data_IF_317842813766
#
_entry.id   IF_317842813766
#
_cell.length_a   1.000
_cell.length_b   1.000
_cell.length_c   1.000
_cell.angle_alpha   90.00
_cell.angle_beta   90.00
_cell.angle_gamma   90.00
#
_symmetry.space_group_name_H-M   'P 1'
#
loop_
_entity.id
_entity.type
_entity.pdbx_description
1 polymer ?
#
# COMPACT_ATOMS: atom_id res chain seq x y z
N UNK A 1 -20.34 -16.32 23.16
CA UNK A 1 -20.69 -15.89 22.28
C UNK A 1 -20.24 -14.42 21.77
N UNK A 2 -19.97 -13.31 22.27
CA UNK A 2 -19.36 -12.47 22.22
C UNK A 2 -17.87 -12.72 21.55
N UNK A 3 -17.32 -13.67 21.65
CA UNK A 3 -15.67 -13.77 21.28
C UNK A 3 -15.81 -14.49 19.79
N UNK A 4 -16.85 -15.61 19.78
CA UNK A 4 -17.15 -15.77 18.37
C UNK A 4 -17.75 -14.72 17.38
N UNK A 5 -18.69 -13.81 17.97
CA UNK A 5 -19.04 -12.73 17.08
C UNK A 5 -17.39 -11.80 16.93
N UNK A 6 -16.77 -11.18 17.35
CA UNK A 6 -15.50 -10.38 16.85
C UNK A 6 -15.00 -11.21 16.37
N UNK A 7 -14.24 -12.36 16.70
CA UNK A 7 -13.52 -12.96 15.65
C UNK A 7 -14.13 -13.65 14.34
N UNK A 8 -15.55 -13.76 13.95
CA UNK A 8 -15.86 -13.41 12.63
C UNK A 8 -16.02 -11.89 12.02
N UNK A 9 -15.92 -10.61 12.77
CA UNK A 9 -16.25 -9.26 12.35
C UNK A 9 -15.12 -8.96 12.53
N UNK A 10 -13.86 -9.31 12.49
CA UNK A 10 -12.33 -9.34 12.72
C UNK A 10 -11.96 -10.06 11.30
N UNK A 11 -12.49 -11.37 10.78
CA UNK A 11 -12.52 -12.74 9.32
C UNK A 11 -13.24 -11.94 8.51
N UNK A 12 -14.25 -11.18 8.59
CA UNK A 12 -14.89 -10.28 7.75
C UNK A 12 -14.24 -8.97 6.89
N UNK A 13 -13.69 -8.09 8.08
CA UNK A 13 -13.08 -6.84 7.81
C UNK A 13 -11.18 -7.23 6.68
N UNK A 14 -10.53 -8.12 7.22
CA UNK A 14 -9.21 -8.57 6.88
C UNK A 14 -9.45 -9.20 5.22
N UNK A 15 -11.22 -9.51 5.12
CA UNK A 15 -11.33 -10.05 3.56
C UNK A 15 -11.65 -8.83 2.81
N UNK A 16 -12.25 -7.87 3.03
CA UNK A 16 -12.54 -6.93 2.09
C UNK A 16 -11.80 -6.02 1.91
N UNK A 17 -10.68 -5.74 2.55
CA UNK A 17 -9.58 -4.95 2.24
C UNK A 17 -8.94 -5.62 1.17
N UNK A 18 -8.40 -6.67 1.04
CA UNK A 18 -7.57 -6.77 -0.51
C UNK A 18 -8.98 -7.26 -1.71
N UNK A 19 -10.24 -7.22 -1.53
CA UNK A 19 -11.11 -6.85 -2.34
C UNK A 19 -11.38 -5.59 -2.96
N UNK A 20 -11.18 -4.73 -2.31
CA UNK A 20 -10.92 -3.57 -2.79
C UNK A 20 -9.95 -2.80 -3.58
N UNK A 21 -8.89 -3.44 -2.94
CA UNK A 21 -7.30 -3.10 -3.51
C UNK A 21 -7.96 -3.68 -4.71
N UNK A 22 -8.42 -4.95 -5.01
CA UNK A 22 -8.09 -5.73 -6.39
C UNK A 22 -9.44 -5.06 -7.18
N UNK A 23 -10.49 -4.87 -6.85
CA UNK A 23 -11.40 -3.68 -7.56
C UNK A 23 -10.62 -2.50 -8.11
N UNK A 24 -9.76 -1.88 -7.31
CA UNK A 24 -9.38 -0.76 -7.70
C UNK A 24 -7.80 -0.62 -8.58
N UNK A 25 -6.97 -2.19 -8.40
CA UNK A 25 -6.08 -2.12 -8.90
C UNK A 25 -6.72 -2.91 -10.86
N UNK A 26 -7.42 -3.31 -10.73
CA UNK A 26 -8.85 -4.11 -11.70
C UNK A 26 -9.37 -2.47 -12.35
N UNK A 27 -9.85 -1.89 -12.53
CA UNK A 27 -10.43 -0.28 -12.65
C UNK A 27 -9.09 0.68 -12.91
N UNK A 28 -7.99 0.26 -12.48
CA UNK A 28 -6.89 1.25 -12.67
C UNK A 28 -6.09 0.59 -14.43
N UNK A 29 -5.86 -0.70 -14.21
CA UNK A 29 -5.21 -1.66 -15.15
C UNK A 29 -5.94 -1.92 -16.48
N UNK A 30 -7.11 -2.20 -16.41
CA UNK A 30 -8.26 -2.77 -17.42
C UNK A 30 -8.41 -1.29 -18.33
N UNK A 31 -8.68 0.03 -17.46
CA UNK A 31 -8.44 1.72 -18.52
C UNK A 31 -7.32 1.59 -19.19
N UNK A 32 -6.25 1.30 -18.59
CA UNK A 32 -5.01 1.52 -19.30
C UNK A 32 -5.00 0.58 -20.88
N UNK A 33 -5.22 -0.71 -20.51
CA UNK A 33 -5.36 -1.72 -21.26
C UNK A 33 -6.63 -1.67 -22.33
N UNK A 34 -7.72 -0.61 -22.77
CA UNK A 34 -8.45 -0.31 -23.21
C UNK A 34 -8.22 0.84 -24.02
N UNK A 35 -7.41 1.92 -23.36
CA UNK A 35 -7.40 2.85 -23.95
C UNK A 35 -5.97 3.64 -24.20
N UNK A 36 -5.26 2.88 -24.15
CA UNK A 36 -3.73 3.03 -23.89
C UNK A 36 -3.30 4.66 -23.08
N UNK A 37 -3.98 4.90 -22.37
CA UNK A 37 -4.11 6.40 -21.80
C UNK A 37 -5.00 6.33 -20.65
N UNK A 38 -4.67 7.13 -19.59
CA UNK A 38 -5.43 7.76 -18.64
C UNK A 38 -6.35 8.73 -18.56
N UNK A 39 -7.68 8.62 -18.92
CA UNK A 39 -8.64 9.66 -19.40
C UNK A 39 -8.80 10.63 -17.80
N UNK A 40 -8.85 12.01 -17.98
CA UNK A 40 -9.75 12.41 -16.75
C UNK A 40 -10.75 11.54 -15.61
N UNK A 41 -11.56 11.11 -16.48
CA UNK A 41 -12.68 10.76 -15.75
C UNK A 41 -12.01 9.39 -15.05
N UNK A 42 -11.14 8.93 -15.27
CA UNK A 42 -10.95 7.76 -14.55
C UNK A 42 -9.79 8.23 -13.11
N UNK A 43 -9.20 9.05 -13.02
CA UNK A 43 -8.47 10.15 -12.26
C UNK A 43 -10.02 10.65 -10.83
N UNK A 44 -11.21 11.10 -11.58
CA UNK A 44 -11.93 11.28 -11.05
C UNK A 44 -13.04 9.74 -9.80
N UNK A 45 -12.77 9.04 -10.92
CA UNK A 45 -13.82 7.54 -10.23
C UNK A 45 -12.68 7.38 -9.47
N UNK A 46 -11.17 7.20 -9.39
CA UNK A 46 -10.61 6.58 -8.62
C UNK A 46 -10.80 7.11 -7.03
N UNK A 47 -10.92 8.28 -7.08
CA UNK A 47 -10.86 9.75 -5.76
C UNK A 47 -12.30 8.87 -5.09
N UNK A 48 -13.57 9.44 -5.96
CA UNK A 48 -14.72 8.39 -5.71
C UNK A 48 -14.97 7.65 -4.40
N UNK A 49 -14.18 6.51 -5.29
CA UNK A 49 -14.23 5.14 -5.41
C UNK A 49 -13.27 4.90 -3.97
N UNK A 50 -12.13 5.87 -3.80
CA UNK A 50 -11.59 5.68 -2.88
C UNK A 50 -12.16 6.55 -1.24
N UNK A 51 -13.16 7.28 -1.52
CA UNK A 51 -13.73 8.30 -0.40
C UNK A 51 -14.56 6.77 0.12
N UNK A 52 -15.63 6.42 -0.92
CA UNK A 52 -16.40 5.52 -0.97
C UNK A 52 -15.86 4.15 0.47
N UNK A 53 -14.78 3.66 -0.22
CA UNK A 53 -14.35 2.69 0.78
C UNK A 53 -13.75 2.95 2.05
N UNK A 54 -13.03 4.03 1.78
CA UNK A 54 -12.73 4.75 3.39
C UNK A 54 -14.30 4.67 4.29
N UNK A 55 -14.68 5.83 3.98
CA UNK A 55 -16.46 6.20 4.41
C UNK A 55 -16.75 4.11 4.88
N UNK A 56 -16.79 3.59 3.92
CA UNK A 56 -16.98 2.54 4.22
C UNK A 56 -15.98 1.68 5.64
N UNK A 57 -14.79 1.52 5.14
CA UNK A 57 -14.14 0.24 6.23
C UNK A 57 -14.40 1.65 7.63
N UNK A 58 -14.21 2.50 7.56
CA UNK A 58 -14.43 3.20 8.85
C UNK A 58 -15.70 3.30 9.32
N UNK A 59 -17.04 3.48 8.77
CA UNK A 59 -18.85 3.12 9.47
C UNK A 59 -18.60 2.10 9.57
N UNK A 60 -17.62 0.68 9.19
CA UNK A 60 -18.25 -0.43 10.21
C UNK A 60 -17.22 -0.80 11.40
N UNK A 61 -16.48 -0.09 11.05
CA UNK A 61 -15.76 -0.05 12.71
C UNK A 61 -16.56 0.47 14.03
N UNK A 62 -17.39 -0.30 14.35
CA UNK A 62 -17.47 -0.16 15.98
C UNK A 62 -15.79 -0.20 16.50
N UNK A 63 -15.52 1.06 16.68
CA UNK A 63 -14.09 1.12 17.53
C UNK A 63 -15.01 0.58 19.14
N UNK A 64 -14.43 -0.62 19.10
CA UNK A 64 -13.77 -1.08 20.44
C UNK A 64 -12.98 -0.47 21.11
N UNK A 65 -13.33 0.41 22.13
CA UNK A 65 -12.55 0.66 23.07
C UNK A 65 -11.62 -0.37 23.75
N UNK A 66 -10.40 -0.64 23.14
CA UNK A 66 -9.83 -1.54 24.43
C UNK A 66 -9.18 -0.52 25.20
N UNK A 67 -9.47 -1.18 26.52
CA UNK A 67 -9.69 -0.75 27.66
C UNK A 67 -8.02 -0.34 27.53
N UNK A 68 -7.74 1.04 27.47
CA UNK A 68 -6.59 1.96 27.32
C UNK A 68 -6.34 2.19 29.02
N UNK A 69 -5.68 1.43 29.35
CA UNK A 69 -5.35 2.01 30.72
C UNK A 69 -4.54 3.17 30.86
N UNK A 70 -5.18 4.16 31.53
CA UNK A 70 -5.16 5.37 31.28
C UNK A 70 -3.15 5.53 31.83
N UNK A 71 -2.93 5.08 32.27
CA UNK A 71 -1.36 5.33 32.31
C UNK A 71 -0.16 5.79 31.31
N UNK A 72 -0.44 7.27 31.47
CA UNK A 72 0.76 8.00 30.73
C UNK A 72 -0.04 8.84 29.14
N UNK A 73 -1.34 9.30 29.38
CA UNK A 73 -1.89 10.09 28.59
C UNK A 73 -1.34 11.36 27.94
N UNK A 74 -0.43 12.07 29.17
CA UNK A 74 -0.14 13.14 28.51
C UNK A 74 0.77 13.46 27.46
N UNK A 75 1.80 12.31 27.18
CA UNK A 75 2.72 12.23 26.16
C UNK A 75 2.91 11.28 25.09
N UNK A 76 1.94 10.17 25.25
CA UNK A 76 1.46 9.55 24.19
C UNK A 76 1.23 10.08 22.63
N UNK A 77 0.56 10.98 22.50
CA UNK A 77 0.57 11.46 21.35
C UNK A 77 1.49 12.43 20.78
N UNK A 78 2.34 13.40 21.67
CA UNK A 78 3.73 14.12 21.35
C UNK A 78 5.07 12.92 21.02
N UNK A 79 4.95 12.06 21.81
CA UNK A 79 5.70 10.70 21.06
C UNK A 79 5.29 10.39 19.45
N UNK A 80 4.27 10.09 19.34
CA UNK A 80 3.39 9.98 18.03
C UNK A 80 3.83 10.40 16.88
N UNK A 81 3.96 11.37 17.54
CA UNK A 81 3.57 13.42 16.22
C UNK A 81 5.57 13.29 15.94
N UNK A 82 6.37 13.25 17.11
CA UNK A 82 7.40 12.96 17.03
C UNK A 82 8.13 11.97 16.11
N UNK A 83 7.41 10.82 16.55
CA UNK A 83 8.36 9.24 15.83
C UNK A 83 7.58 9.53 14.23
N UNK A 84 6.69 9.65 14.14
CA UNK A 84 6.07 10.00 12.92
C UNK A 84 6.53 11.43 11.90
N UNK A 85 7.13 11.96 12.35
CA UNK A 85 7.62 13.29 11.83
C UNK A 85 9.15 12.60 11.77
N UNK A 86 9.46 12.08 12.49
CA UNK A 86 11.13 11.35 12.37
C UNK A 86 11.07 10.25 11.17
N UNK A 87 10.41 9.92 11.01
CA UNK A 87 10.75 8.53 10.35
C UNK A 87 9.54 9.47 8.94
N UNK A 88 9.01 10.25 8.60
CA UNK A 88 9.00 11.12 7.31
C UNK A 88 10.08 11.83 7.10
N UNK A 89 10.39 12.39 7.52
CA UNK A 89 11.84 13.14 7.67
C UNK A 89 12.72 12.27 6.84
N UNK A 90 13.22 11.36 8.02
CA UNK A 90 14.13 9.96 7.91
C UNK A 90 13.69 9.70 6.45
N UNK A 91 12.85 9.20 6.15
CA UNK A 91 12.95 8.15 4.64
C UNK A 91 12.83 9.63 3.75
N UNK A 92 12.71 10.79 3.54
CA UNK A 92 12.75 11.76 2.40
C UNK A 92 14.55 11.90 2.39
N UNK A 93 15.03 12.01 3.64
CA UNK A 93 16.28 12.44 3.46
C UNK A 93 17.18 11.17 2.88
N UNK A 94 16.75 9.72 2.98
CA UNK A 94 17.28 8.47 2.45
C UNK A 94 16.67 8.36 0.94
N UNK A 95 15.91 9.09 0.22
CA UNK A 95 15.23 9.19 -0.61
C UNK A 95 16.31 10.18 -1.74
N UNK A 96 16.35 11.29 -1.47
CA UNK A 96 16.91 12.73 -1.81
C UNK A 96 18.42 11.97 -1.78
N UNK A 97 19.14 11.49 -1.20
CA UNK A 97 20.42 11.18 -1.43
C UNK A 97 20.81 10.20 -2.41
N UNK A 98 19.82 8.70 -2.69
CA UNK A 98 19.79 7.93 -3.30
C UNK A 98 19.66 8.42 -4.59
N UNK A 99 18.75 9.47 -4.97
CA UNK A 99 18.14 9.48 -6.37
C UNK A 99 19.42 10.37 -6.74
N UNK A 100 20.13 11.36 -5.80
CA UNK A 100 21.32 12.18 -6.77
C UNK A 100 22.23 11.13 -6.77
N UNK A 101 22.54 10.20 -6.10
CA UNK A 101 23.60 9.21 -5.91
C UNK A 101 23.48 8.00 -7.74
N UNK A 102 21.93 7.79 -7.30
CA UNK A 102 21.64 7.04 -9.09
C UNK A 102 21.86 8.00 -9.99
N UNK A 103 21.06 9.35 -10.06
CA UNK A 103 21.83 10.06 -11.40
C UNK A 103 23.26 10.30 -11.57
N UNK A 104 24.17 10.42 -10.36
CA UNK A 104 25.68 10.22 -11.25
C UNK A 104 26.08 9.40 -11.57
N UNK A 105 25.49 8.08 -11.39
CA UNK A 105 25.69 7.03 -12.12
C UNK A 105 25.03 6.44 -13.13
N UNK A 106 24.18 7.48 -13.74
CA UNK A 106 23.53 7.90 -14.99
C UNK A 106 22.11 6.80 -15.23
N UNK A 107 21.86 6.38 -13.65
CA UNK A 107 20.68 5.40 -13.86
C UNK A 107 19.28 6.31 -14.33
N UNK A 108 18.32 5.68 -15.31
CA UNK A 108 17.60 6.13 -15.76
C UNK A 108 16.14 6.81 -14.69
N UNK A 109 15.23 8.25 -15.02
CA UNK A 109 14.53 8.32 -13.99
C UNK A 109 13.19 7.30 -13.73
N UNK A 110 12.69 6.26 -14.71
CA UNK A 110 11.98 5.42 -15.01
C UNK A 110 12.57 4.58 -14.04
N UNK A 111 14.03 3.94 -14.00
CA UNK A 111 14.34 3.00 -13.04
C UNK A 111 14.10 3.13 -11.26
N UNK A 112 15.03 5.13 -11.01
CA UNK A 112 15.08 5.48 -10.00
C UNK A 112 13.68 5.60 -9.22
N UNK A 113 12.27 6.26 -10.45
CA UNK A 113 11.16 6.21 -9.83
C UNK A 113 10.38 4.81 -9.16
N UNK A 114 10.98 3.73 -10.18
CA UNK A 114 10.27 2.92 -9.24
C UNK A 114 10.60 1.61 -8.77
N UNK A 115 12.35 1.98 -8.20
CA UNK A 115 12.57 0.90 -7.55
C UNK A 115 13.02 2.11 -6.13
N UNK A 116 13.70 3.21 -6.06
CA UNK A 116 14.49 3.86 -5.32
C UNK A 116 13.11 5.20 -4.72
N UNK A 117 13.00 5.11 -5.25
CA UNK A 117 11.53 6.28 -5.06
C UNK A 117 10.26 5.56 -4.22
N UNK A 118 10.01 4.51 -5.08
CA UNK A 118 8.97 3.36 -4.55
C UNK A 118 9.29 3.06 -3.26
N UNK A 119 10.60 2.16 -3.02
CA UNK A 119 11.32 1.70 -2.01
C UNK A 119 10.75 2.70 -0.63
N UNK A 120 11.27 4.25 -0.91
CA UNK A 120 12.16 4.84 0.00
C UNK A 120 10.33 5.65 0.66
N UNK A 121 9.82 5.82 0.08
CA UNK A 121 8.22 6.61 0.14
C UNK A 121 7.28 5.52 0.90
N UNK A 122 7.50 3.81 0.91
CA UNK A 122 7.18 2.76 1.68
C UNK A 122 7.93 2.22 2.87
N UNK A 123 9.05 3.48 3.24
CA UNK A 123 9.68 3.23 4.46
C UNK A 123 8.79 3.07 6.13
N UNK A 124 8.23 4.30 5.44
CA UNK A 124 7.05 4.34 7.26
C UNK A 124 6.24 3.25 7.12
N UNK A 125 5.44 2.68 5.94
CA UNK A 125 5.21 1.51 6.06
C UNK A 125 5.66 0.26 6.52
N UNK A 126 6.87 0.36 6.23
CA UNK A 126 7.43 -0.69 6.66
C UNK A 126 8.38 -0.86 7.85
N UNK A 127 8.56 0.34 8.90
CA UNK A 127 8.54 0.68 9.75
C UNK A 127 7.44 0.20 10.62
N UNK A 128 6.44 0.80 10.36
CA UNK A 128 4.64 0.46 10.95
C UNK A 128 4.58 -0.72 10.94
N UNK A 129 4.49 -1.77 9.76
CA UNK A 129 4.14 -3.08 9.92
C UNK A 129 5.48 -3.76 10.72
N UNK A 130 6.71 -3.78 10.75
CA UNK A 130 8.03 -4.10 11.74
C UNK A 130 7.38 -4.09 13.38
N UNK A 131 6.74 -3.00 13.62
CA UNK A 131 6.57 -2.88 14.80
C UNK A 131 4.94 -3.40 15.32
N UNK A 132 3.89 -3.01 14.77
CA UNK A 132 3.02 -3.93 14.82
C UNK A 132 3.24 -6.05 14.71
N UNK A 133 3.58 -6.13 13.67
CA UNK A 133 4.58 -7.62 13.80
C UNK A 133 5.06 -8.10 15.38
N UNK A 134 5.82 -7.11 15.85
CA UNK A 134 6.92 -7.32 16.81
C UNK A 134 5.77 -7.38 18.09
N UNK A 135 4.83 -6.53 17.97
CA UNK A 135 3.98 -6.13 18.90
C UNK A 135 2.61 -7.21 18.70
N UNK A 136 2.51 -8.41 17.70
CA UNK A 136 2.03 -9.54 17.41
C UNK A 136 0.84 -8.87 16.98
N UNK A 137 0.43 -7.49 16.45
CA UNK A 137 -0.73 -7.02 16.22
C UNK A 137 -0.87 -7.11 14.35
N UNK A 138 -1.30 -8.22 14.16
CA UNK A 138 -1.67 -8.53 12.57
C UNK A 138 -2.41 -7.70 12.11
N UNK A 139 -3.39 -7.50 12.81
CA UNK A 139 -4.84 -6.33 12.10
C UNK A 139 -4.29 -5.34 11.74
N UNK A 140 -3.01 -4.99 12.51
CA UNK A 140 -2.86 -3.69 12.01
C UNK A 140 -1.34 -3.63 11.39
N UNK A 141 -0.99 -4.63 10.83
CA UNK A 141 -0.30 -5.03 9.55
C UNK A 141 -0.69 -5.39 8.25
N UNK A 142 -1.93 -6.32 8.49
CA UNK A 142 -2.83 -6.05 7.10
C UNK A 142 -3.78 -4.78 6.73
N UNK A 143 -3.67 -4.06 7.95
CA UNK A 143 -4.92 -2.80 7.80
C UNK A 143 -3.25 -1.88 7.25
N UNK A 144 -2.39 -1.50 7.26
CA UNK A 144 -1.21 -1.12 7.07
C UNK A 144 -0.71 -1.32 5.96
N UNK A 145 -0.68 -2.47 5.38
CA UNK A 145 -0.42 -2.78 3.78
C UNK A 145 -1.66 -2.79 3.07
N UNK A 146 -2.82 -3.02 2.79
CA UNK A 146 -3.66 -2.83 2.57
C UNK A 146 -4.18 -1.72 1.93
N UNK A 147 -4.43 -0.78 3.33
CA UNK A 147 -4.54 0.95 3.91
C UNK A 147 -3.72 1.49 2.96
N UNK A 148 -1.92 1.03 2.67
CA UNK A 148 -1.00 1.98 1.61
C UNK A 148 -1.42 1.72 0.66
N UNK A 149 -1.47 0.72 0.17
CA UNK A 149 -1.75 0.34 -1.52
C UNK A 149 -2.91 1.12 -1.78
N UNK A 150 -4.64 0.60 -1.46
CA UNK A 150 -5.24 1.30 -1.47
C UNK A 150 -5.08 2.84 -1.73
N UNK A 151 -4.40 3.57 -1.08
CA UNK A 151 -4.36 4.95 -1.23
C UNK A 151 -3.58 5.13 -1.81
N UNK A 152 -2.42 4.58 -2.41
CA UNK A 152 -1.70 4.69 -3.74
C UNK A 152 -2.37 4.83 -4.78
N UNK A 153 -3.07 4.00 -4.99
CA UNK A 153 -3.72 3.57 -6.29
C UNK A 153 -5.15 4.74 -5.97
N UNK A 154 -6.03 4.26 -5.40
CA UNK A 154 -7.07 5.57 -5.35
C UNK A 154 -6.74 6.89 -5.13
N UNK A 155 -6.34 7.44 -4.67
CA UNK A 155 -6.26 9.03 -4.05
C UNK A 155 -4.59 9.36 -5.09
N UNK A 156 -3.58 8.79 -4.69
CA UNK A 156 -2.35 9.40 -5.37
C UNK A 156 -2.71 9.08 -6.62
N UNK A 157 -2.97 8.01 -7.36
CA UNK A 157 -3.03 7.83 -8.76
C UNK A 157 -4.27 8.69 -8.97
N UNK A 158 -5.42 8.33 -8.56
CA UNK A 158 -6.40 9.33 -8.74
C UNK A 158 -6.29 11.21 -9.07
N UNK A 159 -5.85 11.54 -8.15
CA UNK A 159 -5.28 12.87 -7.77
C UNK A 159 -4.05 12.98 -9.04
N UNK A 160 -3.03 12.26 -9.37
CA UNK A 160 -2.24 12.66 -10.27
C UNK A 160 -2.54 12.46 -11.70
N UNK A 161 -3.71 11.51 -12.12
CA UNK A 161 -4.54 11.37 -13.26
C UNK A 161 -5.62 12.56 -13.79
N UNK A 162 -6.06 13.16 -12.54
CA UNK A 162 -7.09 14.39 -12.54
C UNK A 162 -5.80 15.51 -12.68
N UNK A 163 -5.21 15.99 -12.44
CA UNK A 163 -3.91 16.78 -12.55
C UNK A 163 -3.23 16.82 -14.20
N UNK A 164 -2.88 15.60 -14.49
CA UNK A 164 -2.19 15.56 -15.85
C UNK A 164 -2.54 14.04 -16.85
N UNK A 165 -3.86 14.11 -17.07
CA UNK A 165 -4.77 13.05 -17.90
C UNK A 165 -3.70 12.78 -19.05
N UNK A 166 -4.00 11.88 -19.89
CA UNK A 166 -3.07 11.15 -20.61
C UNK A 166 -2.27 10.32 -21.28
N UNK A 167 -1.71 10.68 -22.36
CA UNK A 167 -0.84 8.89 -22.61
C UNK A 167 0.52 9.15 -21.62
N UNK A 168 0.86 8.14 -21.40
CA UNK A 168 2.31 8.28 -20.36
C UNK A 168 3.03 7.43 -21.91
N UNK A 169 4.39 8.35 -21.29
CA UNK A 169 5.36 8.65 -22.40
C UNK A 169 6.31 7.59 -22.35
N UNK A 170 6.16 7.18 -21.59
CA UNK A 170 6.68 5.25 -21.46
C UNK A 170 5.91 4.69 -21.27
N UNK A 171 6.47 3.48 -21.55
CA UNK A 171 6.21 1.56 -21.72
C UNK A 171 6.14 1.31 -20.65
N UNK A 172 4.76 1.45 -19.15
CA UNK A 172 4.53 0.64 -18.73
C UNK A 172 4.04 -0.26 -18.43
N UNK A 173 3.65 -1.32 -19.44
CA UNK A 173 3.07 -2.57 -19.58
C UNK A 173 3.53 -3.23 -18.41
N UNK A 174 4.47 -3.73 -18.66
CA UNK A 174 5.38 -4.71 -17.86
C UNK A 174 4.73 -4.51 -16.45
N UNK A 175 5.45 -3.18 -15.96
CA UNK A 175 4.93 -2.76 -14.13
C UNK A 175 3.39 -2.71 -14.04
N UNK A 176 2.67 -3.01 -14.83
CA UNK A 176 1.14 -2.46 -14.33
C UNK A 176 0.65 -4.25 -14.51
N UNK A 177 0.87 -4.82 -15.47
CA UNK A 177 0.65 -5.99 -15.47
C UNK A 177 1.47 -6.95 -14.10
N UNK A 178 2.71 -6.84 -13.52
CA UNK A 178 3.14 -6.71 -12.20
C UNK A 178 2.43 -6.39 -10.96
N UNK A 179 2.08 -5.45 -11.01
CA UNK A 179 0.85 -4.85 -10.20
C UNK A 179 -0.06 -5.61 -10.18
N UNK A 180 -1.06 -6.27 -11.43
CA UNK A 180 -1.96 -6.82 -11.15
C UNK A 180 -1.67 -7.81 -10.51
N UNK A 181 -0.75 -8.65 -11.28
CA UNK A 181 -0.92 -10.02 -10.94
C UNK A 181 -0.33 -10.43 -8.98
N UNK A 182 0.78 -9.40 -8.36
CA UNK A 182 0.42 -9.34 -7.04
C UNK A 182 -0.26 -9.13 -6.50
N UNK A 183 -1.24 -8.21 -6.92
CA UNK A 183 -2.31 -8.03 -6.03
C UNK A 183 -3.74 -8.93 -6.55
N UNK A 184 -3.88 -9.64 -7.25
CA UNK A 184 -4.17 -11.03 -7.27
C UNK A 184 -3.73 -12.22 -6.39
N UNK A 185 -2.30 -12.46 -6.46
CA UNK A 185 -1.44 -13.17 -5.91
C UNK A 185 -1.67 -13.05 -4.17
N UNK A 186 -1.55 -11.72 -3.86
CA UNK A 186 -2.03 -11.27 -2.26
C UNK A 186 -3.66 -11.62 -1.92
N UNK A 187 -4.83 -11.66 -2.81
CA UNK A 187 -5.99 -11.95 -2.42
C UNK A 187 -6.30 -13.43 -2.68
N UNK A 188 -5.32 -14.12 -3.31
CA UNK A 188 -5.61 -15.78 -3.67
C UNK A 188 -4.96 -16.10 -2.07
N UNK A 189 -3.92 -15.91 -2.06
CA UNK A 189 -3.58 -15.90 -0.89
C UNK A 189 -3.41 -15.64 0.63
N UNK A 190 -4.58 -14.52 0.46
CA UNK A 190 -5.05 -14.27 1.57
C UNK A 190 -6.86 -15.25 2.01
N UNK A 191 -7.40 -15.32 1.09
CA UNK A 191 -7.97 -16.27 1.19
C UNK A 191 -8.01 -17.72 1.50
N UNK A 192 -6.80 -18.39 0.74
CA UNK A 192 -6.61 -19.68 1.25
C UNK A 192 -5.21 -19.53 2.34
N UNK A 193 -6.13 -19.70 3.52
CA UNK A 193 -5.12 -20.03 5.01
C UNK A 193 -3.87 -20.54 4.81
N UNK A 194 -2.79 -19.87 4.25
CA UNK A 194 -1.86 -20.37 4.02
C UNK A 194 -1.22 -20.12 5.80
N UNK A 195 -0.98 -21.76 6.27
CA UNK A 195 -0.38 -21.68 7.64
C UNK A 195 1.03 -20.76 7.71
N UNK A 196 1.28 -19.93 8.05
CA UNK A 196 2.04 -18.59 8.58
C UNK A 196 3.94 -19.74 7.99
N UNK A 197 3.97 -19.36 6.75
CA UNK A 197 5.03 -19.94 6.19
C UNK A 197 5.83 -18.91 5.62
N UNK A 198 7.17 -19.23 5.95
CA UNK A 198 8.13 -18.25 5.86
C UNK A 198 8.44 -18.31 4.16
N UNK A 199 8.20 -19.28 3.73
CA UNK A 199 8.31 -19.91 2.24
C UNK A 199 7.57 -18.57 1.57
N UNK A 200 6.28 -18.18 2.07
CA UNK A 200 5.70 -16.80 0.89
C UNK A 200 5.76 -15.74 1.13
N UNK A 201 6.40 -15.27 2.26
CA UNK A 201 7.50 -14.09 2.03
C UNK A 201 8.86 -13.94 1.45
N UNK A 202 9.43 -15.17 1.77
CA UNK A 202 10.52 -14.90 0.87
C UNK A 202 10.09 -15.11 -0.40
N UNK A 203 9.38 -15.95 -1.19
CA UNK A 203 8.67 -15.43 -2.39
C UNK A 203 8.17 -14.37 -2.76
N UNK A 204 7.78 -13.93 -1.99
CA UNK A 204 7.53 -12.05 -2.07
C UNK A 204 8.45 -11.18 -2.36
N UNK A 205 9.86 -11.65 -1.77
CA UNK A 205 10.82 -10.94 -1.83
C UNK A 205 11.50 -11.62 -3.01
N UNK A 206 11.41 -12.78 -3.39
CA UNK A 206 12.66 -12.82 -4.67
C UNK A 206 11.80 -12.13 -5.66
N UNK A 207 10.71 -12.28 -5.49
CA UNK A 207 9.58 -11.98 -6.69
C UNK A 207 10.29 -10.52 -6.95
N UNK A 208 9.97 -9.58 -5.67
CA UNK A 208 10.40 -8.66 -6.54
C UNK A 208 11.89 -8.37 -6.76
N UNK A 209 12.63 -8.86 -6.09
CA UNK A 209 13.92 -8.96 -6.79
C UNK A 209 14.08 -8.72 -7.88
N UNK A 210 13.55 -10.18 -8.66
CA UNK A 210 13.36 -10.30 -9.87
C UNK A 210 12.94 -9.57 -10.81
N UNK A 211 11.47 -9.00 -10.20
CA UNK A 211 11.27 -7.21 -11.15
C UNK A 211 12.28 -6.41 -11.08
N UNK A 212 12.84 -5.90 -9.83
CA UNK A 212 14.34 -4.98 -10.12
C UNK A 212 14.96 -5.10 -11.12
N UNK A 213 15.49 -6.50 -10.88
CA UNK A 213 16.54 -7.17 -11.93
C UNK A 213 15.91 -6.87 -13.56
N UNK A 214 14.59 -7.14 -13.75
CA UNK A 214 14.01 -6.93 -15.19
C UNK A 214 13.95 -5.46 -15.60
N UNK A 215 14.14 -4.56 -14.54
CA UNK A 215 14.47 -3.10 -14.95
C UNK A 215 15.72 -3.04 -15.55
N UNK A 216 16.66 -3.31 -15.63
CA UNK A 216 17.63 -2.52 -15.83
C UNK A 216 18.49 -4.09 -17.02
#
# INVERSE_FOLDING_TARGET
>A
HAKDRRQRQMCIRDRLSPVWMAILTTVFVSTYVLFSSFPLYLGIVLLVLTIYVVYKMVSTDSVEEEDFKPEEKNYVWLRGLLSLAATLYGSQLVVDNAVKLAETFGVSSLVIGSTIIAIGTSLPEVAGTIAAARMRKPDIVFGNIFGSNLFNIGLVGGVAISISPGNILSRIDYQLFMMYFVSFLVIFLSRNVIKRNFVVGYSFIAFYLLFIISLF
#
